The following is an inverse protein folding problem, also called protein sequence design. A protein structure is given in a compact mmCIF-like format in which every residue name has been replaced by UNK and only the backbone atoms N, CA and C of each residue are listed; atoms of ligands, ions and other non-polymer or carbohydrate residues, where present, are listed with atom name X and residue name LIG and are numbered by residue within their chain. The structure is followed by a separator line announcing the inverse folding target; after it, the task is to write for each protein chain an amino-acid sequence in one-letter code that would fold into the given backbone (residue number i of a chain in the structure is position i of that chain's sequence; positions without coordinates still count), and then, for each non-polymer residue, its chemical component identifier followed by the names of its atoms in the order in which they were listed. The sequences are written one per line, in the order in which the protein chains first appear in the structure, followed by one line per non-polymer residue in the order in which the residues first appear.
data_IF_022379866473
#
_entry.id   IF_022379866473
#
_cell.length_a   1.000
_cell.length_b   1.000
_cell.length_c   1.000
_cell.angle_alpha   90.00
_cell.angle_beta   90.00
_cell.angle_gamma   90.00
#
_symmetry.space_group_name_H-M   'P 1'
#
loop_
_entity.id
_entity.type
_entity.pdbx_description
1 polymer ?
#
# COMPACT_ATOMS: atom_id res chain seq x y z
N UNK A 1 47.51 11.90 -8.44
CA UNK A 1 46.27 12.02 -7.77
C UNK A 1 46.52 10.44 -6.51
N UNK A 2 47.12 10.84 -5.69
CA UNK A 2 48.20 9.93 -4.78
C UNK A 2 47.55 9.04 -4.28
N UNK A 3 47.46 7.92 -4.66
CA UNK A 3 46.85 6.75 -3.51
C UNK A 3 46.69 6.46 -2.81
N UNK A 4 47.91 6.91 -1.54
CA UNK A 4 47.79 7.24 -0.45
C UNK A 4 46.85 8.16 0.26
N UNK A 5 46.14 8.75 -0.11
CA UNK A 5 45.16 9.83 0.08
C UNK A 5 44.03 9.33 -0.28
N UNK A 6 44.23 8.75 -1.06
CA UNK A 6 42.57 8.04 -1.41
C UNK A 6 42.24 6.82 -0.42
N UNK A 7 43.06 6.37 0.43
CA UNK A 7 42.95 5.38 1.58
C UNK A 7 42.92 5.79 2.54
N UNK A 8 43.75 6.98 3.14
CA UNK A 8 43.36 7.52 4.02
C UNK A 8 41.86 7.75 4.33
N UNK A 9 41.00 8.59 3.00
CA UNK A 9 39.92 8.86 2.88
C UNK A 9 38.95 7.94 3.02
N UNK A 10 39.35 6.42 2.67
CA UNK A 10 38.33 5.51 2.55
C UNK A 10 38.60 4.91 3.85
N UNK A 11 39.62 4.88 5.01
CA UNK A 11 39.74 4.54 6.34
C UNK A 11 38.71 5.77 7.02
N UNK A 12 39.04 6.83 7.08
CA UNK A 12 37.82 7.87 7.28
C UNK A 12 36.94 7.50 7.34
N UNK A 13 36.21 7.36 6.02
CA UNK A 13 34.49 7.60 6.02
C UNK A 13 34.18 5.78 6.72
N UNK A 14 34.93 4.74 6.92
CA UNK A 14 34.62 3.36 7.01
C UNK A 14 34.62 3.91 8.55
N UNK A 15 35.21 4.67 9.53
CA UNK A 15 35.29 4.96 10.79
C UNK A 15 33.79 5.55 10.47
N UNK A 16 33.52 6.85 10.14
CA UNK A 16 32.65 7.32 10.09
C UNK A 16 31.13 6.88 10.33
N UNK A 17 30.80 5.82 8.98
CA UNK A 17 29.59 4.49 8.86
C UNK A 17 30.04 3.96 10.26
N UNK A 18 30.69 3.46 10.97
CA UNK A 18 31.01 2.62 12.19
C UNK A 18 30.43 3.34 13.07
N UNK A 19 30.95 4.72 13.39
CA UNK A 19 30.44 5.74 14.34
C UNK A 19 29.00 5.49 14.03
N UNK A 20 28.03 5.99 12.88
CA UNK A 20 26.79 6.29 12.47
C UNK A 20 26.04 4.92 13.10
N UNK A 21 26.56 3.59 12.95
CA UNK A 21 25.93 2.67 12.84
C UNK A 21 25.66 2.01 14.52
N UNK A 22 27.06 2.33 15.02
CA UNK A 22 26.87 2.72 16.40
C UNK A 22 25.61 2.92 17.63
N UNK A 23 25.30 4.61 16.68
CA UNK A 23 24.18 5.08 17.06
C UNK A 23 23.07 5.09 16.73
N UNK A 24 22.82 4.22 15.42
CA UNK A 24 21.49 3.45 15.32
C UNK A 24 20.88 2.25 15.66
N UNK A 25 22.00 1.06 16.21
CA UNK A 25 21.72 0.34 16.79
C UNK A 25 20.76 0.53 18.14
N UNK A 26 21.35 1.26 19.26
CA UNK A 26 20.33 1.83 20.42
C UNK A 26 18.90 2.11 19.97
N UNK A 27 18.77 3.14 18.87
CA UNK A 27 17.80 3.28 18.47
C UNK A 27 16.47 2.17 17.33
N UNK A 28 17.25 1.20 17.15
CA UNK A 28 16.79 0.73 16.48
C UNK A 28 16.08 -0.61 17.86
N UNK A 29 16.85 -0.63 18.96
CA UNK A 29 16.38 -1.40 20.29
C UNK A 29 15.25 -1.05 20.45
N UNK A 30 15.38 0.22 20.93
CA UNK A 30 13.99 1.17 21.39
C UNK A 30 13.02 1.19 20.18
N UNK A 31 12.92 1.22 18.97
CA UNK A 31 12.12 0.92 18.14
C UNK A 31 11.63 -0.45 18.12
N UNK A 32 12.27 -1.42 18.27
CA UNK A 32 11.79 -2.92 18.43
C UNK A 32 11.26 -2.89 20.43
N UNK A 33 11.33 -2.37 21.10
CA UNK A 33 10.59 -1.76 22.19
C UNK A 33 9.15 -1.56 22.05
N UNK A 34 9.27 -0.17 21.55
CA UNK A 34 7.98 0.46 20.70
C UNK A 34 7.12 -0.70 20.25
N UNK A 35 7.73 -0.98 18.86
CA UNK A 35 6.84 -2.09 18.51
C UNK A 35 6.35 -3.13 19.22
N UNK A 36 6.86 -3.82 20.08
CA UNK A 36 6.31 -4.90 20.59
C UNK A 36 5.28 -4.38 22.03
N UNK A 37 5.53 -3.22 22.36
CA UNK A 37 4.47 -2.46 22.96
C UNK A 37 3.44 -2.01 22.40
N UNK A 38 3.38 -1.68 21.06
CA UNK A 38 2.28 -1.19 20.00
C UNK A 38 1.22 -2.52 19.89
N UNK A 39 2.36 -3.70 19.42
CA UNK A 39 1.76 -4.99 19.21
C UNK A 39 0.98 -5.51 20.81
N UNK A 40 1.62 -5.30 21.83
CA UNK A 40 0.54 -5.53 22.74
C UNK A 40 -0.57 -5.11 23.06
N UNK A 41 -0.79 -3.85 22.83
CA UNK A 41 -1.54 -2.85 23.22
C UNK A 41 -2.78 -3.17 21.82
N UNK A 42 -2.31 -3.68 20.54
CA UNK A 42 -3.23 -4.25 19.26
C UNK A 42 -3.80 -5.57 20.06
N UNK A 43 -3.39 -6.06 20.80
CA UNK A 43 -3.93 -7.41 21.66
C UNK A 43 -4.82 -7.04 22.65
N UNK A 44 -4.15 -6.26 23.31
CA UNK A 44 -5.23 -6.04 24.46
C UNK A 44 -6.70 -5.45 24.08
N UNK A 45 -6.47 -4.09 22.77
CA UNK A 45 -7.73 -3.89 21.77
C UNK A 45 -8.60 -5.00 21.06
N UNK A 46 -7.86 -5.80 20.68
CA UNK A 46 -8.89 -6.94 19.85
C UNK A 46 -8.61 -8.02 20.92
N UNK A 47 -8.56 -8.29 22.28
CA UNK A 47 -9.15 -9.39 23.06
C UNK A 47 -10.08 -8.53 23.96
N UNK A 48 -10.35 -6.98 24.12
CA UNK A 48 -11.91 -6.27 24.57
C UNK A 48 -13.27 -6.96 23.64
N UNK A 49 -12.34 -7.56 22.40
CA UNK A 49 -14.23 -8.34 21.69
C UNK A 49 -13.91 -9.82 21.36
N UNK A 50 -14.58 -10.34 22.05
CA UNK A 50 -14.85 -11.68 22.36
C UNK A 50 -14.79 -12.82 23.28
N UNK A 51 -14.90 -13.28 23.69
CA UNK A 51 -15.04 -14.54 24.75
C UNK A 51 -13.81 -15.39 24.55
N UNK A 52 -13.38 -15.75 25.86
CA UNK A 52 -12.75 -17.03 25.83
C UNK A 52 -12.77 -18.07 25.72
N UNK A 53 -11.78 -19.06 24.32
CA UNK A 53 -11.61 -20.38 24.66
C UNK A 53 -10.42 -20.48 24.50
N UNK A 54 -10.41 -20.99 25.73
CA UNK A 54 -9.21 -22.00 26.39
C UNK A 54 -8.23 -22.86 25.88
N UNK A 55 -6.63 -22.21 25.32
CA UNK A 55 -5.60 -23.16 25.54
C UNK A 55 -5.64 -24.86 25.10
N UNK A 56 -5.05 -24.91 24.29
CA UNK A 56 -3.89 -26.28 24.36
C UNK A 56 -2.81 -25.96 23.35
N UNK A 57 -1.24 -25.64 23.71
CA UNK A 57 -0.08 -25.61 22.71
C UNK A 57 0.20 -27.18 22.80
N UNK A 58 1.44 -27.67 21.96
CA UNK A 58 2.22 -26.80 21.67
C UNK A 58 3.12 -27.55 20.23
N UNK A 59 3.79 -26.75 19.92
CA UNK A 59 4.35 -26.83 18.16
C UNK A 59 3.99 -26.96 16.65
N UNK A 60 3.85 -25.89 16.43
CA UNK A 60 4.07 -25.72 14.88
C UNK A 60 4.36 -24.26 14.47
N UNK A 61 5.86 -23.79 14.02
CA UNK A 61 5.92 -22.40 13.27
C UNK A 61 4.83 -22.29 12.51
N UNK A 62 4.09 -21.96 12.47
CA UNK A 62 3.15 -21.36 11.75
C UNK A 62 3.45 -19.66 12.17
N UNK A 63 4.37 -18.97 11.45
CA UNK A 63 4.43 -17.42 11.38
C UNK A 63 2.83 -17.47 10.62
N UNK A 64 2.06 -16.80 11.50
CA UNK A 64 1.16 -15.81 11.18
C UNK A 64 1.55 -14.74 10.53
N UNK A 65 2.16 -14.72 9.82
CA UNK A 65 2.01 -14.16 8.34
C UNK A 65 0.80 -14.82 8.18
N UNK A 66 -0.37 -13.81 8.48
CA UNK A 66 -1.82 -13.04 8.46
C UNK A 66 -1.32 -12.60 7.50
N UNK A 67 -0.98 -13.60 6.18
CA UNK A 67 -1.08 -13.52 4.46
C UNK A 67 -2.46 -12.72 4.57
N UNK A 68 -2.98 -11.87 4.91
CA UNK A 68 -3.94 -11.13 4.24
C UNK A 68 -3.98 -10.65 2.97
N UNK A 69 -4.81 -12.10 2.65
CA UNK A 69 -4.38 -11.60 0.95
C UNK A 69 -5.42 -10.30 0.60
N UNK A 70 -4.57 -9.32 1.18
CA UNK A 70 -4.76 -7.91 0.93
C UNK A 70 -5.57 -8.01 -0.89
N UNK A 71 -7.05 -8.01 -0.59
CA UNK A 71 -7.69 -7.82 -2.01
C UNK A 71 -7.19 -6.78 -3.33
N UNK A 72 -7.46 -7.26 -4.10
CA UNK A 72 -6.96 -6.76 -5.53
C UNK A 72 -7.07 -5.19 -5.31
N UNK A 73 -8.15 -4.94 -5.17
CA UNK A 73 -9.00 -3.31 -4.65
C UNK A 73 -7.95 -2.44 -3.72
N UNK A 74 -7.60 -2.76 -2.43
CA UNK A 74 -6.95 -3.07 -1.17
C UNK A 74 -5.17 -2.41 -2.34
N UNK A 75 -4.79 -2.94 -2.59
CA UNK A 75 -3.51 -3.19 -3.28
C UNK A 75 -3.92 -1.94 -3.91
N UNK A 76 -4.75 -1.45 -5.57
CA UNK A 76 -5.03 -0.49 -6.41
C UNK A 76 -5.27 0.96 -4.94
N UNK A 77 -5.99 0.97 -4.55
CA UNK A 77 -6.31 1.85 -3.91
C UNK A 77 -4.84 2.64 -2.75
N UNK A 78 -4.12 1.75 -1.93
CA UNK A 78 -2.43 1.97 -1.76
C UNK A 78 -1.87 2.77 -3.09
N UNK A 79 -2.14 1.76 -4.04
CA UNK A 79 -0.95 2.40 -5.01
C UNK A 79 -1.83 3.43 -5.97
N UNK A 80 -2.65 3.74 -5.41
CA UNK A 80 -3.55 5.32 -6.39
C UNK A 80 -2.90 6.29 -4.88
N UNK A 81 -3.17 6.14 -3.95
CA UNK A 81 -3.22 7.16 -2.40
C UNK A 81 -1.23 7.67 -2.53
N UNK A 82 -0.73 6.63 -2.96
CA UNK A 82 0.98 7.19 -2.96
C UNK A 82 0.85 7.85 -4.71
N UNK A 83 0.12 7.43 -5.88
CA UNK A 83 0.84 8.05 -6.86
C UNK A 83 0.19 9.57 -6.92
N UNK A 84 -0.98 9.79 -6.00
CA UNK A 84 -1.45 10.97 -5.88
C UNK A 84 -2.35 11.25 -7.19
N UNK A 85 -2.36 10.59 -8.23
CA UNK A 85 -2.91 10.76 -9.79
C UNK A 85 -3.79 9.67 -10.26
N UNK A 86 -4.39 10.48 -10.74
CA UNK A 86 -5.29 9.35 -11.21
C UNK A 86 -4.78 8.96 -12.31
N UNK A 87 -5.29 7.22 -12.75
CA UNK A 87 -4.19 6.59 -13.29
C UNK A 87 -4.59 5.46 -14.13
N UNK A 88 -4.56 5.16 -15.66
CA UNK A 88 -5.20 4.17 -16.49
C UNK A 88 -4.91 3.28 -15.89
N UNK A 89 -6.38 2.15 -16.39
CA UNK A 89 -5.88 0.88 -15.47
C UNK A 89 -4.85 -0.31 -16.11
N UNK A 90 -4.27 0.06 -17.27
CA UNK A 90 -2.93 -0.77 -17.43
C UNK A 90 -1.92 -0.49 -16.94
N UNK A 91 -1.39 0.55 -16.79
CA UNK A 91 -0.35 1.56 -15.84
C UNK A 91 -0.89 0.99 -14.14
N UNK A 92 -1.60 0.68 -13.81
CA UNK A 92 -2.25 0.50 -12.37
C UNK A 92 -2.05 -1.22 -12.46
N UNK A 93 -2.19 -1.89 -13.42
CA UNK A 93 -2.29 -3.24 -13.55
C UNK A 93 -0.28 -3.44 -13.55
N UNK A 94 0.40 -2.83 -14.22
CA UNK A 94 1.72 -2.70 -14.65
C UNK A 94 2.37 -2.48 -13.42
N UNK A 95 1.89 -1.47 -12.56
CA UNK A 95 2.69 -1.17 -11.46
C UNK A 95 2.18 -1.89 -10.11
N UNK A 96 0.74 -2.67 -10.13
CA UNK A 96 1.00 -3.78 -9.02
C UNK A 96 1.67 -4.99 -9.31
N UNK A 97 2.01 -5.47 -10.13
CA UNK A 97 3.18 -6.13 -10.47
C UNK A 97 4.48 -6.37 -10.46
N UNK A 98 4.60 -4.94 -10.48
CA UNK A 98 5.71 -4.20 -10.26
C UNK A 98 6.33 -4.30 -8.83
N UNK A 99 4.83 -4.25 -8.00
CA UNK A 99 5.04 -4.22 -6.53
C UNK A 99 5.48 -5.89 -6.05
N UNK A 100 5.12 -6.48 -7.07
CA UNK A 100 5.02 -7.88 -6.53
C UNK A 100 4.14 -8.75 -6.29
N UNK A 101 2.83 -8.28 -6.63
CA UNK A 101 1.71 -8.76 -6.52
C UNK A 101 0.87 -9.58 -7.65
N UNK A 102 0.63 -10.48 -7.80
CA UNK A 102 -0.50 -11.34 -9.08
C UNK A 102 -1.73 -10.66 -9.23
N UNK A 103 -2.38 -10.34 -9.96
CA UNK A 103 -3.48 -10.40 -10.10
C UNK A 103 -3.98 -11.54 -11.35
N UNK A 104 -5.01 -12.49 -9.95
CA UNK A 104 -5.20 -13.65 -10.79
C UNK A 104 -6.24 -13.89 -11.81
N UNK A 105 -6.42 -14.64 -12.97
CA UNK A 105 -7.22 -14.17 -13.97
C UNK A 105 -6.52 -14.30 -15.24
N UNK A 106 -7.44 -15.09 -16.35
CA UNK A 106 -7.02 -14.67 -17.99
C UNK A 106 -6.73 -13.74 -18.26
N UNK A 107 -6.76 -11.98 -17.94
CA UNK A 107 -6.74 -10.70 -18.33
C UNK A 107 -6.47 -10.08 -16.98
N UNK A 108 -4.95 -10.05 -16.53
CA UNK A 108 -4.86 -8.93 -15.19
C UNK A 108 -5.66 -7.45 -14.96
N UNK A 109 -5.43 -7.52 -16.37
CA UNK A 109 -6.03 -5.87 -16.18
C UNK A 109 -7.80 -5.95 -17.04
N UNK A 110 -7.90 -6.73 -16.63
CA UNK A 110 -9.38 -6.57 -17.34
C UNK A 110 -9.90 -7.17 -15.69
N UNK A 111 -9.84 -7.67 -15.12
CA UNK A 111 -9.91 -8.40 -13.55
C UNK A 111 -9.74 -7.47 -12.97
N UNK A 112 -8.62 -6.76 -12.72
CA UNK A 112 -8.58 -5.18 -12.02
C UNK A 112 -9.45 -4.78 -12.10
N UNK A 113 -10.44 -4.33 -13.62
CA UNK A 113 -11.44 -3.08 -13.66
C UNK A 113 -12.77 -3.74 -12.95
N UNK A 114 -12.85 -5.20 -12.85
CA UNK A 114 -13.45 -5.23 -12.34
C UNK A 114 -14.08 -5.01 -10.49
N UNK A 115 -12.84 -5.94 -10.00
CA UNK A 115 -12.71 -5.36 -8.76
C UNK A 115 -12.53 -4.13 -8.61
N UNK A 116 -12.28 -3.04 -9.04
CA UNK A 116 -12.15 -1.55 -8.88
C UNK A 116 -13.72 -1.16 -9.30
N UNK A 117 -14.35 -1.79 -10.16
CA UNK A 117 -15.58 -0.93 -10.66
C UNK A 117 -16.84 -0.92 -9.75
N UNK A 118 -16.47 -2.30 -8.76
CA UNK A 118 -17.35 -2.79 -7.80
C UNK A 118 -17.29 -1.55 -6.06
N UNK A 119 -16.12 -1.10 -5.67
CA UNK A 119 -15.77 -0.81 -4.82
C UNK A 119 -16.02 0.59 -4.93
N UNK A 120 -17.21 1.15 -4.20
CA UNK A 120 -17.22 2.56 -4.23
C UNK A 120 -16.32 3.68 -3.72
N UNK A 121 -15.21 3.18 -2.94
CA UNK A 121 -13.76 3.90 -2.96
C UNK A 121 -13.18 4.62 -4.16
N UNK A 122 -13.08 3.91 -5.31
CA UNK A 122 -12.71 4.39 -6.38
C UNK A 122 -13.63 5.34 -7.39
N UNK A 123 -12.97 6.05 -8.00
CA UNK A 123 -13.77 6.95 -9.23
C UNK A 123 -13.59 6.93 -10.56
N UNK A 124 -14.50 6.63 -11.12
CA UNK A 124 -13.42 6.30 -13.07
C UNK A 124 -14.05 8.08 -13.40
N UNK A 125 -13.05 8.07 -13.76
CA UNK A 125 -12.91 9.79 -13.89
C UNK A 125 -12.99 10.22 -15.63
N UNK A 126 -12.47 9.38 -16.27
CA UNK A 126 -12.61 8.99 -18.01
C UNK A 126 -12.19 7.48 -18.44
N UNK A 127 -12.38 7.07 -19.69
CA UNK A 127 -12.48 5.83 -20.01
C UNK A 127 -11.05 5.18 -19.40
N UNK A 128 -11.32 4.10 -18.70
CA UNK A 128 -10.44 3.57 -17.96
C UNK A 128 -9.55 4.34 -16.87
N UNK A 129 -9.81 5.19 -16.83
CA UNK A 129 -8.72 6.46 -16.32
C UNK A 129 -9.62 6.13 -14.46
N UNK A 130 -9.05 5.20 -13.19
CA UNK A 130 -9.67 5.51 -11.96
C UNK A 130 -8.99 6.43 -11.03
N UNK A 131 -9.49 6.84 -9.82
CA UNK A 131 -9.04 7.78 -9.04
C UNK A 131 -9.71 7.30 -7.52
N UNK A 132 -9.19 8.40 -6.41
CA UNK A 132 -10.26 7.79 -5.35
C UNK A 132 -11.37 8.92 -5.40
N UNK A 133 -12.13 8.50 -4.34
CA UNK A 133 -13.39 9.29 -4.29
C UNK A 133 -13.32 10.53 -3.19
N UNK A 134 -12.33 10.53 -2.63
CA UNK A 134 -11.97 11.41 -1.64
C UNK A 134 -11.21 12.56 -2.49
N UNK A 135 -10.57 12.22 -3.38
CA UNK A 135 -9.72 13.46 -4.23
C UNK A 135 -10.27 14.44 -4.41
N UNK A 136 -10.19 15.91 -3.89
CA UNK A 136 -10.63 17.20 -4.64
C UNK A 136 -9.99 17.20 -5.88
N UNK A 137 -10.38 16.34 -7.02
CA UNK A 137 -10.00 16.79 -8.45
C UNK A 137 -10.49 18.42 -8.58
N UNK A 138 -9.49 19.22 -8.31
CA UNK A 138 -9.32 20.41 -9.14
C UNK A 138 -10.44 20.52 -10.53
N UNK A 139 -11.72 20.90 -10.16
CA UNK A 139 -12.20 20.45 -11.37
C UNK A 139 -11.91 21.42 -12.42
N UNK A 140 -11.03 21.14 -13.29
CA UNK A 140 -11.86 21.94 -14.73
C UNK A 140 -12.89 21.32 -15.24
N UNK A 141 -13.90 21.61 -14.82
CA UNK A 141 -15.57 21.39 -15.42
C UNK A 141 -15.42 21.35 -16.58
N UNK A 142 -15.93 19.87 -17.07
CA UNK A 142 -16.19 19.79 -18.43
C UNK A 142 -17.79 19.58 -18.70
N UNK A 143 -17.61 20.79 -19.48
CA UNK A 143 -18.71 21.13 -19.64
C UNK A 143 -19.54 20.25 -20.95
N UNK A 144 -21.04 19.35 -20.30
CA UNK A 144 -21.18 18.36 -21.00
C UNK A 144 -22.20 17.82 -19.92
N UNK A 145 -23.07 18.42 -19.82
CA UNK A 145 -24.77 18.02 -18.88
C UNK A 145 -25.48 18.46 -20.22
N UNK A 146 -25.48 17.55 -21.35
CA UNK A 146 -26.27 17.30 -22.09
C UNK A 146 -27.85 16.92 -21.58
N UNK A 147 -28.92 17.85 -21.01
CA UNK A 147 -30.11 18.34 -21.31
C UNK A 147 -30.79 16.87 -22.44
N UNK A 148 -31.25 16.10 -22.15
CA UNK A 148 -32.74 15.59 -22.95
C UNK A 148 -33.49 15.23 -21.95
N UNK A 149 -34.30 16.04 -21.65
CA UNK A 149 -36.03 16.21 -22.07
C UNK A 149 -36.70 15.74 -22.75
N UNK A 150 -37.67 15.44 -22.35
CA UNK A 150 -38.87 14.67 -22.28
C UNK A 150 -39.18 14.27 -24.06
N UNK A 151 -40.27 12.91 -23.71
CA UNK A 151 -41.06 12.85 -24.98
C UNK A 151 -41.98 11.44 -24.46
N UNK A 152 -43.33 12.22 -24.12
CA UNK A 152 -44.58 11.17 -24.20
C UNK A 152 -44.69 11.37 -25.49
N UNK A 153 -45.09 10.04 -26.21
CA UNK A 153 -46.50 9.76 -26.80
C UNK A 153 -46.79 8.23 -26.63
N UNK A 154 -47.51 8.20 -26.06
CA UNK A 154 -49.24 7.96 -26.85
C UNK A 154 -49.44 6.46 -27.69
#
# INVERSE_FOLDING_TARGET
MDQEKLQEWKQILVREIEGLQAQLAPIETELKVKYEKLAAIDRLLNLEMHPIETISTPTNSSTAVTKNRKKIADIAYDLLKDAGIPMYYKDLCAAITQAGFEIRGQDPATNLIAHISIDPRFKRVKRGTYALKGWKMTGKRIIGQRSRGGGKQK
#
